data_IF_776991884794
#
_entry.id   IF_776991884794
#
_cell.length_a   1.000
_cell.length_b   1.000
_cell.length_c   1.000
_cell.angle_alpha   90.00
_cell.angle_beta   90.00
_cell.angle_gamma   90.00
#
_symmetry.space_group_name_H-M   'P 1'
#
loop_
_entity.id
_entity.type
_entity.pdbx_description
1 polymer ?
#
# COMPACT_ATOMS: atom_id res chain seq x y z
N UNK A 1 -8.26 20.99 33.52
CA UNK A 1 -8.75 19.85 33.42
C UNK A 1 -8.09 18.58 32.96
N UNK A 2 -7.26 17.92 32.74
CA UNK A 2 -6.55 16.81 33.03
C UNK A 2 -6.62 16.20 34.12
N UNK A 3 -6.94 17.17 35.61
CA UNK A 3 -6.84 16.66 36.60
C UNK A 3 -7.42 15.30 37.47
N UNK A 4 -8.58 15.42 36.66
CA UNK A 4 -9.59 14.19 36.74
C UNK A 4 -8.84 12.69 36.41
N UNK A 5 -8.30 12.74 34.93
CA UNK A 5 -7.71 11.36 34.48
C UNK A 5 -6.60 11.16 35.17
N UNK A 6 -5.46 11.95 35.74
CA UNK A 6 -4.04 11.55 36.47
C UNK A 6 -4.86 11.16 37.67
N UNK A 7 -6.19 11.49 38.47
CA UNK A 7 -6.50 11.08 39.90
C UNK A 7 -7.19 9.65 39.66
N UNK A 8 -8.05 10.31 38.48
CA UNK A 8 -8.36 8.08 37.98
C UNK A 8 -8.02 7.27 37.82
N UNK A 9 -6.37 7.83 36.91
CA UNK A 9 -5.49 6.28 36.90
C UNK A 9 -4.98 6.17 38.01
N UNK A 10 -4.67 6.97 39.09
CA UNK A 10 -3.42 6.43 40.36
C UNK A 10 -4.64 5.95 41.29
N UNK A 11 -6.37 6.13 40.99
CA UNK A 11 -6.68 5.73 41.87
C UNK A 11 -7.59 4.25 41.03
N UNK A 12 -7.25 3.61 40.23
CA UNK A 12 -7.44 2.33 38.90
C UNK A 12 -6.03 2.04 38.63
N UNK A 13 -4.99 1.82 39.56
CA UNK A 13 -3.37 2.31 39.01
C UNK A 13 -3.20 0.41 38.48
N UNK A 14 -4.17 -0.57 38.91
CA UNK A 14 -4.18 -1.74 38.49
C UNK A 14 -4.35 -2.29 37.26
N UNK A 15 -5.79 -1.72 36.69
CA UNK A 15 -6.01 -1.90 35.61
C UNK A 15 -5.32 -0.74 34.28
N UNK A 16 -4.99 0.33 34.52
CA UNK A 16 -4.12 1.25 33.71
C UNK A 16 -2.77 0.26 33.47
N UNK A 17 -2.17 -0.60 34.51
CA UNK A 17 -1.16 -1.22 34.33
C UNK A 17 -1.44 -2.60 33.73
N UNK A 18 -2.83 -3.08 33.97
CA UNK A 18 -2.99 -4.44 32.97
C UNK A 18 -3.55 -3.86 31.82
N UNK A 19 -4.06 -2.80 31.52
CA UNK A 19 -4.32 -2.37 30.08
C UNK A 19 -2.77 -1.82 29.38
N UNK A 20 -1.75 -1.39 30.01
CA UNK A 20 -0.68 -1.73 29.22
C UNK A 20 -0.02 -2.60 29.05
N UNK A 21 0.22 -3.79 29.99
CA UNK A 21 0.66 -5.13 29.34
C UNK A 21 -0.22 -5.33 28.11
N UNK A 22 -1.29 -4.91 28.15
CA UNK A 22 -2.35 -5.70 27.05
C UNK A 22 -2.31 -5.01 25.66
N UNK A 23 -1.52 -4.06 25.57
CA UNK A 23 -1.17 -3.25 24.66
C UNK A 23 0.18 -3.43 24.23
N UNK A 24 0.79 -3.92 25.07
CA UNK A 24 2.58 -3.96 25.35
C UNK A 24 2.51 -5.50 24.11
N UNK A 25 1.80 -6.31 24.92
CA UNK A 25 1.90 -8.04 24.18
C UNK A 25 1.14 -7.93 22.73
N UNK A 26 -0.07 -6.91 22.62
CA UNK A 26 -0.27 -6.68 21.04
C UNK A 26 0.73 -5.65 20.15
N UNK A 27 1.53 -4.53 20.71
CA UNK A 27 2.20 -4.40 19.87
C UNK A 27 3.78 -4.55 20.05
N UNK A 28 4.13 -5.93 20.39
CA UNK A 28 5.22 -6.72 20.26
C UNK A 28 4.66 -7.90 19.26
N UNK A 29 3.03 -8.32 18.90
CA UNK A 29 3.06 -9.44 18.18
C UNK A 29 2.98 -8.63 16.51
N UNK A 30 2.07 -7.67 16.71
CA UNK A 30 2.08 -6.68 15.57
C UNK A 30 3.48 -6.41 14.68
N UNK A 31 3.93 -6.06 15.87
CA UNK A 31 5.88 -5.76 15.05
C UNK A 31 6.43 -7.02 14.73
N UNK A 32 6.53 -8.73 15.29
CA UNK A 32 6.70 -9.50 15.17
C UNK A 32 6.38 -10.03 13.75
N UNK A 33 5.11 -9.06 12.92
CA UNK A 33 4.49 -9.97 11.76
C UNK A 33 4.06 -8.76 10.92
N UNK A 34 5.36 -7.60 11.25
CA UNK A 34 4.82 -6.17 10.31
C UNK A 34 6.23 -6.68 9.46
N UNK A 35 5.83 -6.88 7.59
CA UNK A 35 6.51 -6.96 6.51
C UNK A 35 7.80 -5.35 6.46
N UNK A 36 9.02 -5.92 6.60
CA UNK A 36 10.28 -5.32 6.73
C UNK A 36 10.34 -4.52 5.21
N UNK A 37 9.36 -3.56 4.78
CA UNK A 37 10.01 -3.07 3.14
C UNK A 37 11.20 -2.26 3.33
N UNK A 38 11.81 -2.45 2.63
CA UNK A 38 13.42 -2.10 2.36
C UNK A 38 13.50 0.02 0.90
N UNK A 39 12.40 -0.55 0.09
CA UNK A 39 11.99 0.51 -0.57
C UNK A 39 10.53 0.76 -0.31
N UNK A 40 9.78 1.70 -0.51
CA UNK A 40 7.92 1.47 -0.83
C UNK A 40 7.90 1.95 -2.33
N UNK A 41 7.20 1.45 -2.95
CA UNK A 41 7.05 1.58 -4.37
C UNK A 41 7.00 3.06 -4.72
N UNK A 42 7.89 3.63 -5.72
CA UNK A 42 8.16 4.49 -5.81
C UNK A 42 7.16 5.10 -7.62
N UNK A 43 7.21 3.96 -8.10
CA UNK A 43 6.73 4.14 -9.74
C UNK A 43 4.71 4.22 -9.04
N UNK A 44 5.02 5.50 -10.12
CA UNK A 44 3.60 5.02 -10.16
C UNK A 44 2.63 3.92 -10.90
N UNK A 45 1.42 3.70 -10.91
CA UNK A 45 0.54 2.31 -11.21
C UNK A 45 0.67 2.64 -13.04
N UNK A 46 1.74 1.34 -13.13
CA UNK A 46 1.62 1.02 -14.77
C UNK A 46 1.12 0.02 -15.45
N UNK A 47 0.80 -0.07 -16.67
CA UNK A 47 -0.18 -1.24 -17.23
C UNK A 47 1.16 -0.82 -18.35
N UNK A 48 1.35 -2.50 -18.83
CA UNK A 48 2.31 -2.29 -20.06
C UNK A 48 1.96 -3.45 -21.03
N UNK A 49 1.23 -3.08 -22.33
CA UNK A 49 0.87 -3.71 -23.46
C UNK A 49 1.92 -4.07 -24.29
N UNK A 50 2.54 -5.68 -24.88
CA UNK A 50 2.99 -6.22 -25.30
C UNK A 50 2.46 -6.63 -26.53
N UNK A 51 3.11 -6.23 -27.75
CA UNK A 51 2.51 -7.14 -28.79
C UNK A 51 3.93 -7.75 -29.66
N UNK A 52 3.81 -8.63 -29.89
CA UNK A 52 4.86 -9.60 -31.20
C UNK A 52 4.16 -9.24 -32.12
N UNK A 53 5.02 -8.85 -33.19
CA UNK A 53 4.52 -9.23 -35.02
C UNK A 53 5.57 -9.17 -35.76
N UNK A 54 6.46 -10.55 -35.60
CA UNK A 54 7.43 -10.69 -36.33
C UNK A 54 6.46 -10.86 -38.18
N UNK A 55 7.17 -10.25 -38.85
CA UNK A 55 6.96 -9.97 -40.13
C UNK A 55 6.48 -9.05 -40.89
N UNK A 56 6.07 -7.80 -40.28
CA UNK A 56 5.38 -6.79 -40.30
C UNK A 56 6.64 -5.63 -40.12
N UNK A 57 6.51 -4.67 -41.47
CA UNK A 57 7.01 -3.74 -41.37
C UNK A 57 6.98 -2.42 -40.13
N UNK A 58 8.02 -1.97 -39.49
CA UNK A 58 7.64 -0.86 -38.34
C UNK A 58 6.41 0.15 -38.58
N UNK A 59 6.24 0.29 -39.79
CA UNK A 59 5.25 1.32 -40.33
C UNK A 59 3.82 0.29 -40.19
N UNK A 60 3.76 -0.97 -40.49
CA UNK A 60 2.27 -1.53 -40.70
C UNK A 60 2.00 -1.52 -39.26
N UNK A 61 3.16 -1.86 -38.31
CA UNK A 61 2.89 -2.27 -36.61
C UNK A 61 2.37 -0.83 -36.19
N UNK A 62 3.27 0.16 -36.29
CA UNK A 62 2.33 1.46 -35.84
C UNK A 62 1.00 1.47 -36.16
N UNK A 63 0.62 1.91 -37.78
CA UNK A 63 -1.04 1.92 -38.15
C UNK A 63 -2.04 0.88 -37.69
N UNK A 64 -1.59 -0.48 -37.58
CA UNK A 64 -2.69 -2.25 -37.22
C UNK A 64 -2.60 -1.94 -36.21
N UNK A 65 -1.62 -1.96 -35.33
CA UNK A 65 -1.27 -2.57 -33.67
C UNK A 65 -1.27 -1.62 -33.36
N UNK A 66 -0.20 -0.66 -32.80
CA UNK A 66 0.05 0.48 -31.92
C UNK A 66 -1.05 1.36 -31.65
N UNK A 67 -1.52 2.01 -32.95
CA UNK A 67 -2.25 3.14 -32.81
C UNK A 67 -3.59 2.63 -32.22
N UNK A 68 -4.09 1.61 -33.01
CA UNK A 68 -5.52 0.84 -32.66
C UNK A 68 -5.61 0.40 -30.87
N UNK A 69 -4.42 0.01 -30.80
CA UNK A 69 -4.18 -0.13 -28.66
C UNK A 69 -4.02 0.87 -28.58
N UNK A 70 -3.63 1.75 -28.46
CA UNK A 70 -3.78 2.97 -27.90
C UNK A 70 -4.56 4.11 -27.90
N UNK A 71 -5.27 4.28 -28.90
CA UNK A 71 -6.50 4.90 -29.04
C UNK A 71 -7.80 4.20 -28.35
N UNK A 72 -7.99 2.46 -28.28
CA UNK A 72 -8.46 1.76 -27.77
C UNK A 72 -8.72 2.03 -25.75
N UNK A 73 -7.59 2.08 -25.65
CA UNK A 73 -7.11 2.67 -23.90
C UNK A 73 -6.91 4.26 -23.91
N UNK A 74 -7.11 5.11 -24.78
CA UNK A 74 -7.40 6.18 -24.39
C UNK A 74 -8.26 6.50 -23.64
N UNK A 75 -8.51 7.53 -22.50
CA UNK A 75 -10.03 7.24 -21.63
C UNK A 75 -9.83 6.24 -20.92
N UNK A 76 -9.51 5.38 -21.10
CA UNK A 76 -9.62 4.09 -19.78
C UNK A 76 -9.76 5.03 -18.49
N UNK A 77 -10.80 4.77 -17.44
CA UNK A 77 -10.64 5.47 -16.08
C UNK A 77 -9.39 4.90 -14.83
#
# INVERSE_FOLDING_TARGET
MFNWIIQWSLRNRLLVVTAYVVVLIAGIFVLRRMTLDVLPEFAPPRVVIQTESPGLSPEDVETLITFRIETAVNGTP
#
